data_IF_168906422242
#
_entry.id   IF_168906422242
#
_cell.length_a   1.000
_cell.length_b   1.000
_cell.length_c   1.000
_cell.angle_alpha   90.00
_cell.angle_beta   90.00
_cell.angle_gamma   90.00
#
_symmetry.space_group_name_H-M   'P 1'
#
loop_
_entity.id
_entity.type
_entity.pdbx_description
1 polymer ?
#
# COMPACT_ATOMS: atom_id res chain seq x y z
N UNK A 1 -43.01 45.02 -6.96
CA UNK A 1 -41.82 45.67 -6.44
C UNK A 1 -40.91 44.60 -6.73
N UNK A 2 -39.82 45.02 -6.40
CA UNK A 2 -38.51 44.14 -6.63
C UNK A 2 -37.54 43.92 -5.76
N UNK A 3 -37.16 42.71 -5.30
CA UNK A 3 -35.81 42.66 -4.57
C UNK A 3 -35.56 42.47 -2.90
N UNK A 4 -35.05 42.16 -2.57
CA UNK A 4 -33.63 40.92 -2.91
C UNK A 4 -33.96 39.51 -1.84
N UNK A 5 -33.03 38.87 -2.22
CA UNK A 5 -31.89 37.85 -2.53
C UNK A 5 -31.44 37.79 -0.89
N UNK A 6 -30.67 36.87 -0.87
CA UNK A 6 -29.26 36.07 -0.36
C UNK A 6 -29.43 34.92 0.86
N UNK A 7 -28.81 33.71 -0.33
CA UNK A 7 -28.63 32.57 1.13
C UNK A 7 -28.20 31.09 0.03
N UNK A 8 -27.35 31.14 -0.64
CA UNK A 8 -26.90 30.38 -1.27
C UNK A 8 -26.08 29.92 -0.72
N UNK A 9 -26.45 28.33 0.06
CA UNK A 9 -25.40 27.44 0.34
C UNK A 9 -24.60 27.03 -0.30
N UNK A 10 -23.25 27.44 -0.11
CA UNK A 10 -21.87 27.03 -1.12
C UNK A 10 -21.78 25.51 -0.48
N UNK A 11 -21.80 24.98 -1.55
CA UNK A 11 -21.36 23.55 -1.18
C UNK A 11 -20.02 23.56 -0.99
N UNK A 12 -19.39 23.38 0.23
CA UNK A 12 -18.03 22.99 0.65
C UNK A 12 -17.50 21.72 -0.16
N UNK A 13 -17.11 21.86 -1.51
CA UNK A 13 -16.57 20.85 -2.07
C UNK A 13 -15.01 21.22 -2.32
N UNK A 14 -14.07 22.05 -1.70
CA UNK A 14 -12.72 22.36 -1.78
C UNK A 14 -11.90 21.78 -1.44
N UNK A 15 -12.38 20.83 0.04
CA UNK A 15 -11.51 20.76 0.79
C UNK A 15 -10.90 19.76 0.61
N UNK A 16 -10.75 18.62 -0.27
CA UNK A 16 -9.97 17.20 -0.54
C UNK A 16 -8.54 17.26 -1.60
N UNK A 17 -8.87 18.67 -2.42
CA UNK A 17 -8.05 18.58 -3.31
C UNK A 17 -6.33 19.16 -2.49
N UNK A 18 -6.89 20.09 -2.15
CA UNK A 18 -5.67 20.01 -0.92
C UNK A 18 -4.81 19.41 -0.19
N UNK A 19 -5.45 18.54 0.66
CA UNK A 19 -5.15 17.78 1.74
C UNK A 19 -4.40 16.55 0.45
N UNK A 20 -5.15 16.20 -0.60
CA UNK A 20 -4.62 15.05 -1.51
C UNK A 20 -3.19 15.63 -2.21
N UNK A 21 -3.14 17.08 -2.07
CA UNK A 21 -1.63 17.43 -3.05
C UNK A 21 -0.54 17.30 -1.56
N UNK A 22 -0.82 17.60 -0.58
CA UNK A 22 -0.02 17.48 0.24
C UNK A 22 0.56 16.25 1.00
N UNK A 23 -0.64 15.58 0.63
CA UNK A 23 -0.56 13.53 1.08
C UNK A 23 0.95 13.74 -0.21
N UNK A 24 0.42 12.95 -1.09
CA UNK A 24 1.38 13.35 -2.39
C UNK A 24 2.65 14.03 -2.20
N UNK A 25 2.84 15.23 -1.74
CA UNK A 25 4.05 16.45 -1.20
C UNK A 25 4.83 15.38 -0.71
N UNK A 26 4.50 15.13 0.33
CA UNK A 26 5.25 14.10 1.74
C UNK A 26 5.76 12.91 0.90
N UNK A 27 4.66 12.25 0.60
CA UNK A 27 5.09 10.75 -0.06
C UNK A 27 6.43 10.69 -0.92
N UNK A 28 6.39 11.62 -1.88
CA UNK A 28 7.52 12.28 -2.64
C UNK A 28 8.48 12.95 -2.46
N UNK A 29 8.85 13.01 -1.16
CA UNK A 29 10.11 13.53 -0.29
C UNK A 29 10.89 12.21 0.63
N UNK A 30 9.59 11.69 1.02
CA UNK A 30 10.15 10.45 2.33
C UNK A 30 10.24 9.31 1.53
N UNK A 31 9.86 8.86 0.62
CA UNK A 31 10.20 7.24 0.06
C UNK A 31 10.40 7.53 -1.63
N UNK A 32 11.79 6.47 -1.37
CA UNK A 32 12.51 6.07 -2.82
C UNK A 32 11.74 5.80 -3.57
N UNK A 33 10.97 5.80 -4.45
CA UNK A 33 10.11 5.31 -5.52
C UNK A 33 10.70 4.32 -6.51
N UNK A 34 11.77 4.74 -6.53
CA UNK A 34 12.39 3.76 -7.33
C UNK A 34 12.96 2.28 -7.08
N UNK A 35 12.57 1.81 -5.53
CA UNK A 35 12.22 0.84 -4.94
C UNK A 35 11.30 0.41 -5.13
N UNK A 36 10.11 1.33 -5.37
CA UNK A 36 8.17 0.26 -5.28
C UNK A 36 8.38 0.27 -6.70
N UNK A 37 8.40 -1.48 -6.70
CA UNK A 37 7.97 -1.93 -8.09
C UNK A 37 7.14 -2.74 -8.22
N UNK A 38 6.70 -2.69 -9.14
CA UNK A 38 5.55 -4.11 -9.43
C UNK A 38 6.42 -5.02 -9.82
N UNK A 39 6.90 -6.38 -8.82
CA UNK A 39 7.37 -7.43 -9.50
C UNK A 39 6.62 -8.11 -10.75
N UNK A 40 5.62 -8.28 -11.14
CA UNK A 40 4.91 -9.40 -11.79
C UNK A 40 4.28 -8.28 -13.07
N UNK A 41 4.91 -6.91 -13.27
CA UNK A 41 4.30 -6.45 -14.32
C UNK A 41 5.29 -5.30 -14.87
N UNK A 42 5.67 -5.86 -15.90
CA UNK A 42 7.39 -4.84 -16.24
C UNK A 42 6.46 -3.39 -16.99
N UNK A 43 7.35 -2.30 -16.04
CA UNK A 43 6.52 -1.16 -15.78
C UNK A 43 7.60 0.19 -15.00
N UNK A 44 7.28 1.42 -15.10
CA UNK A 44 7.80 2.07 -14.37
C UNK A 44 7.73 1.85 -12.97
N UNK A 45 8.57 2.42 -11.84
CA UNK A 45 8.07 2.27 -10.29
C UNK A 45 6.83 3.11 -10.07
N UNK A 46 5.98 2.38 -9.26
CA UNK A 46 5.43 3.14 -8.91
C UNK A 46 5.45 4.90 -8.78
N UNK A 47 4.43 5.30 -8.49
CA UNK A 47 4.51 7.19 -7.68
C UNK A 47 3.88 7.16 -6.22
N UNK A 48 4.07 8.85 -6.00
CA UNK A 48 3.57 8.88 -4.72
C UNK A 48 2.08 8.72 -4.76
N UNK A 49 1.08 8.94 -5.67
CA UNK A 49 0.15 8.50 -6.08
C UNK A 49 -0.62 7.74 -5.24
N UNK A 50 0.46 6.32 -5.42
CA UNK A 50 0.28 4.88 -4.84
C UNK A 50 -0.63 4.93 -3.50
N UNK A 51 0.32 5.90 -2.70
CA UNK A 51 0.16 5.80 -1.52
C UNK A 51 -1.35 6.85 -1.06
N UNK A 52 -1.35 7.87 -1.64
CA UNK A 52 -2.49 8.87 -1.82
C UNK A 52 -3.77 8.41 -1.91
N UNK A 53 -3.65 7.10 -2.96
CA UNK A 53 -4.75 6.64 -3.25
C UNK A 53 -5.63 5.59 -2.11
N UNK A 54 -4.89 5.35 -1.08
CA UNK A 54 -5.22 4.54 0.83
C UNK A 54 -6.10 5.47 1.16
N UNK A 55 -6.20 6.98 0.95
CA UNK A 55 -7.19 7.63 1.53
C UNK A 55 -8.23 8.18 0.44
N UNK A 56 -8.19 7.42 -0.74
CA UNK A 56 -9.10 7.86 -1.63
C UNK A 56 -10.72 7.73 -0.89
N UNK A 57 -11.49 8.50 -1.12
CA UNK A 57 -12.77 8.04 -0.80
C UNK A 57 -13.74 7.18 -1.74
N UNK A 58 -13.11 6.81 -3.03
CA UNK A 58 -13.50 5.75 -3.30
C UNK A 58 -12.75 4.25 -3.06
N UNK A 59 -13.70 3.48 -2.55
CA UNK A 59 -13.35 2.10 -1.92
C UNK A 59 -12.38 1.17 -3.11
N UNK A 60 -12.80 0.89 -4.12
CA UNK A 60 -12.19 0.45 -5.19
C UNK A 60 -11.06 0.69 -5.48
N UNK A 61 -10.83 2.00 -5.54
CA UNK A 61 -9.15 2.69 -5.53
C UNK A 61 -8.31 2.75 -4.57
N UNK A 62 -8.82 2.80 -3.12
CA UNK A 62 -8.07 2.59 -2.41
C UNK A 62 -7.97 0.76 -2.01
N UNK A 63 -8.90 -0.33 -2.46
CA UNK A 63 -8.55 -1.45 -2.66
C UNK A 63 -7.64 -1.61 -3.56
N UNK A 64 -7.55 -1.26 -4.91
CA UNK A 64 -6.61 -1.56 -5.63
C UNK A 64 -4.86 -0.99 -5.55
N UNK A 65 -5.11 0.18 -4.39
CA UNK A 65 -4.31 0.61 -3.70
C UNK A 65 -3.52 -0.05 -2.76
N UNK A 66 -4.05 -0.62 -2.44
CA UNK A 66 -3.90 -1.79 -0.77
C UNK A 66 -3.16 -2.87 -2.11
N UNK A 67 -3.86 -3.51 -2.96
CA UNK A 67 -3.15 -4.90 -3.52
C UNK A 67 -2.20 -4.67 -4.29
N UNK A 68 -1.83 -3.38 -5.04
CA UNK A 68 -0.75 -3.10 -5.46
C UNK A 68 0.41 -2.50 -4.73
N UNK A 69 0.41 -2.06 -3.32
CA UNK A 69 1.02 -2.31 -2.61
C UNK A 69 1.56 -3.22 -1.80
N UNK A 70 0.83 -4.29 -1.23
CA UNK A 70 0.80 -5.61 -1.20
C UNK A 70 1.86 -6.45 -2.32
N UNK A 71 1.73 -6.46 -3.39
CA UNK A 71 2.14 -6.78 -4.02
C UNK A 71 3.98 -6.49 -4.61
N UNK A 72 4.38 -5.35 -4.37
CA UNK A 72 5.27 -4.34 -4.39
C UNK A 72 6.09 -5.37 -2.94
N UNK A 73 5.45 -5.18 -2.04
CA UNK A 73 5.76 -5.26 -0.64
C UNK A 73 6.22 -7.16 -0.68
N UNK A 74 5.90 -7.82 -0.85
CA UNK A 74 6.20 -9.19 -0.28
C UNK A 74 4.97 -10.16 -1.48
N UNK A 75 4.65 -9.83 -2.37
CA UNK A 75 4.09 -10.66 -3.53
C UNK A 75 3.39 -11.46 -3.36
N UNK A 76 2.90 -12.84 -3.00
CA UNK A 76 2.39 -13.97 -2.88
C UNK A 76 2.66 -14.20 -0.66
N UNK A 77 3.39 -13.07 -0.66
CA UNK A 77 3.94 -13.61 1.04
C UNK A 77 5.09 -14.48 0.63
N UNK A 78 5.83 -14.90 0.29
CA UNK A 78 7.20 -15.70 -0.09
C UNK A 78 8.45 -15.16 0.13
N UNK A 79 8.53 -13.32 0.56
CA UNK A 79 9.74 -13.13 0.49
C UNK A 79 9.42 -11.68 0.72
N UNK A 80 10.31 -10.47 1.44
CA UNK A 80 10.21 -8.47 1.57
C UNK A 80 10.78 -8.51 1.00
N UNK A 81 10.27 -7.71 0.70
CA UNK A 81 11.00 -6.19 -0.75
C UNK A 81 11.44 -5.30 0.10
N UNK A 82 12.46 -4.57 -1.38
CA UNK A 82 12.79 -3.17 -1.13
C UNK A 82 11.79 -2.10 -0.73
N UNK A 83 10.47 -2.33 -1.10
CA UNK A 83 9.89 -1.57 -0.81
C UNK A 83 8.75 -1.65 0.07
N UNK A 84 8.73 -2.98 1.07
CA UNK A 84 8.53 -3.06 2.55
C UNK A 84 8.88 -1.74 3.14
N UNK A 85 10.55 -1.59 3.04
CA UNK A 85 11.04 -1.09 4.16
C UNK A 85 10.87 0.64 3.50
N UNK A 86 10.47 1.37 2.36
CA UNK A 86 10.19 2.61 2.49
C UNK A 86 8.59 2.88 2.76
N UNK A 87 7.60 1.83 2.19
CA UNK A 87 6.20 2.26 2.64
C UNK A 87 5.71 1.83 3.81
N UNK A 88 6.42 0.82 4.72
CA UNK A 88 5.93 0.31 5.89
C UNK A 88 5.27 1.48 7.23
N UNK A 89 6.15 2.44 6.91
CA UNK A 89 5.98 3.40 7.86
C UNK A 89 4.46 4.26 7.83
N UNK A 90 3.77 4.60 6.96
CA UNK A 90 2.70 4.66 6.01
C UNK A 90 1.53 3.80 6.05
N UNK A 91 1.89 2.20 5.80
CA UNK A 91 1.15 1.34 5.92
C UNK A 91 0.33 1.24 7.20
N UNK A 92 1.59 1.83 8.49
CA UNK A 92 1.08 1.72 9.97
C UNK A 92 0.15 3.41 10.14
N UNK A 93 0.25 4.20 9.63
CA UNK A 93 -0.40 5.38 9.79
C UNK A 93 -1.63 5.08 8.75
N UNK A 94 -1.69 4.79 7.71
CA UNK A 94 -2.93 4.41 6.74
C UNK A 94 -3.97 3.15 8.12
N UNK A 95 -3.46 2.01 8.40
CA UNK A 95 -3.92 1.15 9.65
C UNK A 95 -4.97 1.71 10.78
N UNK A 96 -3.96 3.40 11.23
CA UNK A 96 -4.48 4.08 12.01
C UNK A 96 -5.69 4.95 12.26
N UNK A 97 -5.29 5.69 10.61
CA UNK A 97 -6.79 6.45 10.11
C UNK A 97 -7.81 6.41 9.92
N UNK A 98 -8.72 6.94 10.91
CA UNK A 98 -10.18 6.07 10.20
C UNK A 98 -10.95 7.02 9.25
N UNK A 99 -9.95 7.88 8.22
CA UNK A 99 -10.50 7.96 7.12
C UNK A 99 -10.17 7.08 5.63
N UNK A 100 -9.46 6.38 6.50
CA UNK A 100 -9.00 4.83 5.29
C UNK A 100 -10.11 4.15 5.50
N UNK A 101 -10.69 3.85 4.03
CA UNK A 101 -11.88 2.62 4.47
C UNK A 101 -11.33 1.41 4.02
N UNK A 102 -10.11 1.11 3.46
CA UNK A 102 -9.46 -0.12 3.32
C UNK A 102 -8.56 -0.55 4.64
N UNK A 103 -8.83 -0.20 5.84
CA UNK A 103 -7.92 -0.35 7.48
C UNK A 103 -7.70 -1.81 7.24
N UNK A 104 -8.55 -2.74 7.09
CA UNK A 104 -8.51 -4.69 7.53
C UNK A 104 -7.53 -4.79 6.82
N UNK A 105 -7.31 -4.06 5.07
CA UNK A 105 -6.89 -4.77 4.28
C UNK A 105 -5.47 -4.22 4.37
N UNK A 106 -5.31 -3.25 5.30
CA UNK A 106 -4.00 -2.99 5.10
C UNK A 106 -3.48 -3.23 6.32
N UNK A 107 -3.98 -4.41 7.40
CA UNK A 107 -3.32 -4.56 8.45
C UNK A 107 -3.37 -6.23 7.91
N UNK A 108 -3.79 -6.58 6.61
CA UNK A 108 -3.86 -7.77 6.31
C UNK A 108 -2.13 -7.89 5.68
N UNK A 109 -1.98 -6.72 4.91
CA UNK A 109 -0.39 -6.36 4.47
C UNK A 109 0.22 -6.15 5.43
N UNK A 110 0.35 -5.87 6.31
CA UNK A 110 1.35 -5.65 7.81
C UNK A 110 1.57 -7.23 8.10
N UNK A 111 0.57 -7.84 8.49
CA UNK A 111 0.30 -9.46 9.01
C UNK A 111 1.13 -9.86 8.12
N UNK A 112 0.73 -10.01 6.24
CA UNK A 112 1.70 -10.81 5.68
C UNK A 112 3.30 -10.64 5.60
N UNK A 113 3.50 -9.32 5.28
CA UNK A 113 4.91 -8.86 5.34
C UNK A 113 5.39 -8.94 7.11
N UNK A 114 4.92 -9.59 7.91
CA UNK A 114 5.18 -9.93 9.24
C UNK A 114 5.59 -11.10 9.11
N UNK A 115 5.16 -12.07 8.51
CA UNK A 115 4.85 -13.53 8.28
C UNK A 115 6.07 -13.79 7.36
N UNK A 116 6.28 -13.32 5.83
CA UNK A 116 6.96 -13.01 5.33
C UNK A 116 8.35 -12.77 5.63
N UNK A 117 8.66 -12.01 6.50
CA UNK A 117 10.11 -11.74 7.00
C UNK A 117 10.31 -12.69 8.12
N UNK A 118 9.51 -12.91 9.09
CA UNK A 118 9.91 -14.00 9.50
C UNK A 118 9.84 -15.59 9.13
N UNK A 119 9.53 -15.96 8.09
CA UNK A 119 9.75 -16.72 7.39
C UNK A 119 11.34 -16.52 6.65
N UNK A 120 11.14 -15.69 6.14
CA UNK A 120 12.92 -15.55 5.46
C UNK A 120 13.67 -15.73 6.70
N UNK A 121 13.56 -15.33 7.94
CA UNK A 121 14.61 -15.30 9.18
C UNK A 121 14.91 -16.64 9.73
N UNK A 122 13.90 -17.63 9.54
CA UNK A 122 13.79 -18.81 9.65
C UNK A 122 14.12 -19.91 8.68
N UNK A 123 14.78 -19.16 7.72
CA UNK A 123 15.10 -19.56 6.65
C UNK A 123 16.24 -20.16 6.63
N UNK A 124 17.08 -21.51 6.32
CA UNK A 124 18.58 -21.84 7.06
C UNK A 124 19.18 -20.98 6.00
N UNK A 125 20.48 -20.19 6.27
CA UNK A 125 21.21 -19.35 5.20
C UNK A 125 21.53 -20.46 4.15
N UNK A 126 21.57 -20.69 2.61
CA UNK A 126 21.50 -21.77 1.90
C UNK A 126 20.31 -22.76 1.30
N UNK A 127 18.89 -22.65 2.03
CA UNK A 127 17.92 -23.03 1.72
C UNK A 127 17.80 -21.87 0.13
N UNK A 128 18.25 -22.74 -1.13
CA UNK A 128 17.54 -22.25 -2.26
C UNK A 128 16.43 -22.83 -1.94
N UNK A 129 15.44 -21.22 -2.92
CA UNK A 129 14.17 -21.65 -3.36
C UNK A 129 14.32 -22.97 -4.10
N UNK A 130 13.67 -23.78 -4.64
CA UNK A 130 13.42 -25.07 -5.56
C UNK A 130 13.58 -25.93 -5.21
N UNK A 131 14.30 -26.14 -4.01
CA UNK A 131 14.48 -28.40 -3.96
C UNK A 131 12.68 -28.82 -3.28
N UNK A 132 12.52 -29.75 -4.19
CA UNK A 132 11.18 -30.62 -4.27
C UNK A 132 11.44 -31.75 -2.52
N UNK A 133 10.73 -31.45 -1.95
CA UNK A 133 10.55 -32.46 -0.97
C UNK A 133 10.70 -33.54 -1.55
N UNK A 134 12.06 -34.16 -0.66
CA UNK A 134 12.46 -35.89 -0.60
C UNK A 134 11.33 -36.32 -0.89
N UNK A 135 10.93 -37.77 -1.63
CA UNK A 135 9.28 -38.42 -1.57
C UNK A 135 9.85 -39.53 -0.39
N UNK A 136 9.13 -40.15 0.39
CA UNK A 136 9.69 -40.91 1.13
C UNK A 136 9.86 -41.88 0.33
N UNK A 137 10.67 -43.04 1.16
CA UNK A 137 10.62 -44.47 -0.19
C UNK A 137 9.35 -45.46 0.62
N UNK A 138 8.59 -46.39 -0.16
CA UNK A 138 7.65 -47.11 -0.12
C UNK A 138 8.38 -48.23 0.54
N UNK A 139 7.58 -48.87 1.44
CA UNK A 139 8.47 -49.59 2.29
C UNK A 139 7.73 -50.82 1.71
#
# INVERSE_FOLDING_TARGET
MRGPEGGGGEADEGGGCGASAELRGRFAEEVDWSKVVNPYVPGPPHGPDLLEQLWSPDWQTADDACGSLHAACCGDGSWVGLAALEVLPFLVEAARDPAVKVRTEVLEVLADLARAGNSARTAEPGARPGRRRPRAPAA
#
